data_IF_510286247334
#
_entry.id   IF_510286247334
#
_cell.length_a   1.000
_cell.length_b   1.000
_cell.length_c   1.000
_cell.angle_alpha   90.00
_cell.angle_beta   90.00
_cell.angle_gamma   90.00
#
_symmetry.space_group_name_H-M   'P 1'
#
loop_
_entity.id
_entity.type
_entity.pdbx_description
1 polymer ?
#
# COMPACT_ATOMS: atom_id res chain seq x y z
N UNK A 1 14.75 -42.08 -8.77
CA UNK A 1 13.95 -41.48 -8.43
C UNK A 1 14.08 -39.72 -7.24
N UNK A 2 14.30 -38.93 -8.63
CA UNK A 2 15.38 -37.67 -7.97
C UNK A 2 13.91 -36.70 -7.97
N UNK A 3 13.36 -36.00 -7.09
CA UNK A 3 12.41 -35.04 -6.97
C UNK A 3 13.20 -33.50 -6.87
N UNK A 4 13.37 -32.94 -8.05
CA UNK A 4 13.31 -31.75 -8.61
C UNK A 4 13.32 -30.71 -7.08
N UNK A 5 13.37 -30.25 -6.45
CA UNK A 5 13.46 -28.69 -5.90
C UNK A 5 13.25 -27.60 -6.38
N UNK A 6 12.32 -27.11 -6.76
CA UNK A 6 11.72 -25.92 -7.23
C UNK A 6 12.42 -24.52 -6.52
N UNK A 7 13.54 -23.88 -6.48
CA UNK A 7 13.58 -22.55 -5.47
C UNK A 7 12.29 -21.58 -5.80
N UNK A 8 11.66 -21.71 -4.43
CA UNK A 8 10.26 -20.84 -3.89
C UNK A 8 10.96 -19.21 -4.86
N UNK A 9 9.90 -19.02 -5.60
CA UNK A 9 10.12 -17.29 -5.80
C UNK A 9 10.51 -16.03 -4.75
N UNK A 10 11.06 -15.46 -5.21
CA UNK A 10 11.43 -14.39 -4.17
C UNK A 10 10.43 -13.39 -4.16
N UNK A 11 9.49 -13.28 -2.49
CA UNK A 11 8.67 -12.74 -2.06
C UNK A 11 8.69 -11.54 -2.64
N UNK A 12 6.92 -10.90 -2.75
CA UNK A 12 6.88 -9.68 -3.47
C UNK A 12 7.35 -8.90 -1.95
N UNK A 13 7.91 -7.30 -2.39
CA UNK A 13 8.68 -6.55 -1.15
C UNK A 13 8.01 -5.83 -0.74
N UNK A 14 7.75 -5.69 1.17
CA UNK A 14 6.86 -4.94 1.63
C UNK A 14 6.74 -3.79 1.33
N UNK A 15 8.00 -3.01 0.90
CA UNK A 15 7.60 -1.52 0.90
C UNK A 15 8.21 -1.12 -0.19
N UNK A 16 8.71 -0.32 -1.15
CA UNK A 16 9.48 0.17 -2.56
C UNK A 16 9.96 1.69 -2.13
N UNK A 17 11.02 1.91 -2.67
CA UNK A 17 11.50 3.33 -2.57
C UNK A 17 11.26 4.03 -3.96
N UNK A 18 10.07 4.60 -4.76
CA UNK A 18 10.05 5.23 -5.66
C UNK A 18 11.53 6.34 -6.23
N UNK A 19 11.81 6.91 -4.92
CA UNK A 19 12.79 8.15 -5.12
C UNK A 19 13.35 8.79 -4.03
N UNK A 20 14.15 8.71 -4.04
CA UNK A 20 14.96 9.59 -3.07
C UNK A 20 16.30 7.85 -2.52
N UNK A 21 17.15 8.24 -1.66
CA UNK A 21 18.53 7.19 -1.09
C UNK A 21 18.26 7.47 0.47
N UNK A 22 17.35 6.74 1.23
CA UNK A 22 17.38 6.80 2.60
C UNK A 22 18.52 6.08 3.10
N UNK A 23 18.98 6.33 4.21
CA UNK A 23 19.82 5.42 5.31
C UNK A 23 19.06 4.52 5.45
N UNK A 24 19.87 3.85 5.96
CA UNK A 24 19.47 2.13 6.81
C UNK A 24 18.62 2.66 8.15
N UNK A 25 19.15 3.46 8.60
CA UNK A 25 18.39 4.24 9.91
C UNK A 25 16.62 4.28 9.45
N UNK A 26 16.81 5.37 8.49
CA UNK A 26 15.55 6.08 8.25
C UNK A 26 14.45 4.76 7.36
N UNK A 27 15.29 3.80 6.91
CA UNK A 27 14.70 2.70 6.04
C UNK A 27 14.04 2.09 6.97
N UNK A 28 14.93 1.50 8.11
CA UNK A 28 14.73 0.47 9.39
C UNK A 28 13.26 1.28 10.37
N UNK A 29 13.40 2.66 10.35
CA UNK A 29 12.39 3.07 11.19
C UNK A 29 11.16 3.34 10.22
N UNK A 30 10.76 3.48 8.74
CA UNK A 30 10.13 3.10 8.57
C UNK A 30 9.24 1.91 8.41
N UNK A 31 9.81 0.95 8.11
CA UNK A 31 9.57 -0.33 8.41
C UNK A 31 9.19 -0.78 9.63
N UNK A 32 9.53 -0.07 10.84
CA UNK A 32 9.12 -0.85 12.04
C UNK A 32 7.49 -0.53 12.09
N UNK A 33 7.45 1.00 11.47
CA UNK A 33 5.90 1.65 12.06
C UNK A 33 5.25 1.34 10.94
N UNK A 34 5.55 0.41 9.93
CA UNK A 34 4.57 -0.34 9.05
C UNK A 34 4.20 -1.76 9.49
N UNK A 35 5.84 -2.19 10.12
CA UNK A 35 5.16 -3.53 10.82
C UNK A 35 3.75 -3.61 12.13
N UNK A 36 4.39 -2.41 12.95
CA UNK A 36 3.37 -1.95 13.78
C UNK A 36 1.79 -1.83 13.91
N UNK A 37 1.73 -1.24 12.30
CA UNK A 37 0.35 -1.13 11.85
C UNK A 37 -0.41 -1.96 11.24
N UNK A 38 0.75 -2.63 10.87
CA UNK A 38 -0.07 -4.20 10.27
C UNK A 38 -0.33 -5.08 11.55
N UNK A 39 0.61 -5.04 12.51
CA UNK A 39 0.40 -6.10 13.79
C UNK A 39 -0.57 -5.41 14.41
N UNK A 40 -1.13 -4.12 14.38
CA UNK A 40 -2.04 -3.69 15.37
C UNK A 40 -3.75 -3.78 14.59
N UNK A 41 -3.83 -4.24 13.54
CA UNK A 41 -4.67 -4.23 12.18
C UNK A 41 -6.21 -5.31 12.55
N UNK A 42 -7.02 -5.19 13.48
CA UNK A 42 -7.97 -6.42 13.61
C UNK A 42 -8.66 -7.02 12.31
N UNK A 43 -9.14 -7.75 12.33
CA UNK A 43 -9.59 -8.94 11.26
C UNK A 43 -10.43 -7.81 10.65
N UNK A 44 -10.14 -7.50 8.93
CA UNK A 44 -11.09 -6.30 8.51
C UNK A 44 -12.63 -7.07 8.37
N UNK A 45 -13.66 -5.92 9.42
CA UNK A 45 -14.61 -6.07 8.54
C UNK A 45 -15.03 -5.56 7.19
N UNK A 46 -15.88 -6.30 6.48
CA UNK A 46 -16.10 -6.70 5.28
C UNK A 46 -16.06 -5.26 4.42
N UNK A 47 -15.49 -4.62 3.30
CA UNK A 47 -14.81 -3.84 2.46
C UNK A 47 -15.68 -2.78 2.11
N UNK A 48 -15.76 -1.35 2.25
CA UNK A 48 -16.53 -1.04 1.43
C UNK A 48 -16.16 -0.56 0.27
N UNK A 49 -17.51 -0.92 -0.69
CA UNK A 49 -17.56 -1.11 -1.88
C UNK A 49 -16.34 -0.36 -3.03
N UNK A 50 -15.78 -0.96 -3.68
CA UNK A 50 -15.49 -0.27 -5.11
C UNK A 50 -14.54 1.38 -5.08
N UNK A 51 -13.45 1.30 -4.29
CA UNK A 51 -12.29 2.35 -4.24
C UNK A 51 -13.32 3.97 -5.25
N UNK A 52 -13.97 4.55 -5.11
CA UNK A 52 -14.45 6.00 -5.28
C UNK A 52 -13.41 6.64 -6.16
N UNK A 53 -12.11 6.59 -6.17
CA UNK A 53 -11.05 7.14 -7.47
C UNK A 53 -10.97 6.48 -8.25
N UNK A 54 -10.77 5.09 -8.67
CA UNK A 54 -11.16 4.70 -9.91
C UNK A 54 -12.34 4.52 -10.55
N UNK A 55 -13.56 4.51 -10.23
CA UNK A 55 -14.38 5.29 -10.59
C UNK A 55 -14.76 6.36 -11.30
N UNK A 56 -14.17 7.22 -10.47
CA UNK A 56 -13.91 8.75 -10.60
C UNK A 56 -13.28 8.49 -11.93
N UNK A 57 -11.65 7.93 -12.03
CA UNK A 57 -10.82 8.28 -12.90
C UNK A 57 -11.43 7.40 -14.42
N UNK A 58 -11.97 7.06 -14.33
CA UNK A 58 -12.88 5.90 -15.50
C UNK A 58 -14.05 6.63 -16.13
N UNK A 59 -14.24 7.85 -15.17
CA UNK A 59 -15.15 8.47 -16.10
C UNK A 59 -14.35 10.06 -15.99
N UNK A 60 -13.05 10.56 -15.73
CA UNK A 60 -12.53 11.14 -15.89
C UNK A 60 -13.28 12.63 -15.56
N UNK A 61 -13.37 12.60 -14.48
CA UNK A 61 -14.54 13.27 -13.64
C UNK A 61 -12.94 14.10 -12.77
N UNK A 62 -12.91 15.26 -12.84
CA UNK A 62 -12.32 16.44 -12.36
C UNK A 62 -11.68 16.22 -11.04
N UNK A 63 -11.08 16.56 -10.25
CA UNK A 63 -11.18 16.51 -8.82
C UNK A 63 -11.92 18.02 -8.38
N UNK A 64 -12.90 18.31 -8.11
CA UNK A 64 -13.17 19.45 -6.95
C UNK A 64 -12.28 20.01 -6.18
N UNK A 65 -11.69 21.38 -6.18
CA UNK A 65 -10.49 22.05 -5.81
C UNK A 65 -11.54 22.38 -4.48
N UNK A 66 -11.13 22.95 -3.52
CA UNK A 66 -11.36 23.15 -2.11
C UNK A 66 -11.22 22.48 -1.16
N UNK A 67 -11.62 23.15 0.12
CA UNK A 67 -11.41 22.68 1.61
C UNK A 67 -12.07 21.23 1.59
N UNK A 68 -10.62 20.62 2.33
CA UNK A 68 -11.58 18.85 2.24
C UNK A 68 -11.44 18.01 1.12
N UNK A 69 -10.57 18.96 0.29
CA UNK A 69 -10.42 17.61 -1.21
C UNK A 69 -9.54 16.46 -0.81
N UNK A 70 -8.65 16.74 0.26
CA UNK A 70 -8.07 15.74 0.54
C UNK A 70 -8.45 14.82 1.27
N UNK A 71 -9.43 14.56 2.38
CA UNK A 71 -9.69 13.58 2.50
C UNK A 71 -10.98 13.24 1.72
N UNK A 72 -11.38 13.46 0.33
CA UNK A 72 -12.13 12.49 -0.43
C UNK A 72 -11.09 11.97 -1.36
N UNK A 73 -9.48 11.70 -0.57
CA UNK A 73 -8.37 10.90 -1.65
C UNK A 73 -8.00 9.68 -0.65
N UNK A 74 -8.37 9.62 0.52
CA UNK A 74 -8.32 8.73 1.44
C UNK A 74 -8.82 6.96 1.61
N UNK A 75 -8.81 6.68 -0.11
CA UNK A 75 -9.57 5.35 -0.09
C UNK A 75 -9.22 4.62 -1.61
#
# INVERSE_FOLDING_TARGET
>A
MTTDAKPGGTPEPLLSVVKGKPDAEELAALTAVVLSLAAAAPERAAEPSVRSWVRRHQLRLAPKPGPGAWKRSRG
#
